data_IF_077267909221
#
_entry.id   IF_077267909221
#
_cell.length_a   1.000
_cell.length_b   1.000
_cell.length_c   1.000
_cell.angle_alpha   90.00
_cell.angle_beta   90.00
_cell.angle_gamma   90.00
#
_symmetry.space_group_name_H-M   'P 1'
#
loop_
_entity.id
_entity.type
_entity.pdbx_description
1 polymer ?
#
# COMPACT_ATOMS: atom_id res chain seq x y z
N UNK A 1 17.05 -5.50 -31.71
CA UNK A 1 16.16 -4.42 -31.41
C UNK A 1 17.26 -3.35 -29.92
N UNK A 2 18.00 -3.09 -29.73
CA UNK A 2 18.79 -2.45 -29.14
C UNK A 2 17.90 -1.14 -28.85
N UNK A 3 17.05 -1.96 -27.36
CA UNK A 3 16.62 -0.10 -26.75
C UNK A 3 17.82 0.36 -25.39
N UNK A 4 17.30 2.02 -26.85
CA UNK A 4 18.45 2.53 -26.40
C UNK A 4 17.92 3.15 -24.96
N UNK A 5 18.79 3.26 -24.06
CA UNK A 5 18.58 3.93 -22.50
C UNK A 5 18.54 5.63 -22.13
N UNK A 6 17.50 6.25 -23.26
CA UNK A 6 17.48 7.24 -22.92
C UNK A 6 16.14 8.24 -22.08
N UNK A 7 16.45 7.20 -20.96
CA UNK A 7 15.27 8.36 -20.08
C UNK A 7 15.83 8.94 -18.78
N UNK A 8 15.89 10.28 -19.00
CA UNK A 8 16.17 10.80 -17.85
C UNK A 8 16.05 10.59 -16.70
N UNK A 9 17.45 10.36 -15.98
CA UNK A 9 18.00 9.67 -15.23
C UNK A 9 17.30 9.75 -13.50
N UNK A 10 16.27 9.01 -13.47
CA UNK A 10 15.35 9.01 -12.08
C UNK A 10 16.42 9.24 -10.83
N UNK A 11 18.01 8.64 -11.20
CA UNK A 11 18.75 8.46 -10.09
C UNK A 11 19.17 10.30 -9.87
N UNK A 12 18.97 11.06 -10.12
CA UNK A 12 19.54 12.43 -9.71
C UNK A 12 17.88 12.94 -8.66
N UNK A 13 16.90 12.88 -8.87
CA UNK A 13 15.79 13.49 -8.31
C UNK A 13 15.64 13.02 -6.42
N UNK A 14 16.33 12.06 -6.27
CA UNK A 14 17.02 11.73 -4.83
C UNK A 14 17.09 12.75 -3.55
N UNK A 15 16.96 13.97 -3.82
CA UNK A 15 16.79 15.32 -3.25
C UNK A 15 16.11 15.00 -1.91
N UNK A 16 16.29 14.74 -0.93
CA UNK A 16 16.06 15.21 0.45
C UNK A 16 14.59 15.13 0.49
N UNK A 17 13.61 14.27 1.67
CA UNK A 17 12.42 14.58 2.19
C UNK A 17 12.62 15.91 2.85
N UNK A 18 12.44 17.08 2.30
CA UNK A 18 12.66 18.29 2.54
C UNK A 18 11.24 18.75 3.20
N UNK A 19 11.09 18.88 4.88
CA UNK A 19 10.22 19.26 5.41
C UNK A 19 9.66 20.83 5.15
N UNK A 20 9.15 20.61 3.89
CA UNK A 20 7.67 21.44 3.74
C UNK A 20 7.08 20.99 4.82
N UNK A 21 5.28 21.51 4.92
CA UNK A 21 4.99 21.66 6.06
C UNK A 21 4.00 20.34 6.24
N UNK A 22 4.37 19.62 5.34
CA UNK A 22 3.95 18.09 5.02
C UNK A 22 5.08 16.75 5.87
N UNK A 23 6.28 17.38 6.21
CA UNK A 23 6.80 16.63 7.05
C UNK A 23 6.26 15.98 8.07
N UNK A 24 6.42 14.29 8.22
CA UNK A 24 6.30 13.57 9.59
C UNK A 24 6.98 14.26 10.25
N UNK A 25 6.94 14.53 11.71
CA UNK A 25 7.90 15.12 12.27
C UNK A 25 8.48 13.55 12.59
N UNK A 26 9.66 13.81 13.49
CA UNK A 26 9.91 12.25 13.87
C UNK A 26 9.36 11.75 14.93
N UNK A 27 8.86 10.66 15.35
CA UNK A 27 8.23 10.25 16.84
C UNK A 27 7.92 10.76 17.77
N UNK A 28 7.08 12.18 17.83
CA UNK A 28 6.91 12.97 18.79
C UNK A 28 5.82 12.14 18.90
N UNK A 29 5.84 11.47 20.23
CA UNK A 29 4.28 10.95 20.70
C UNK A 29 3.00 11.89 20.90
N UNK A 30 2.10 11.13 20.28
CA UNK A 30 1.05 11.70 19.34
C UNK A 30 0.43 12.72 20.52
N UNK A 31 0.61 14.07 20.28
CA UNK A 31 -0.37 14.52 20.82
C UNK A 31 -1.68 14.38 20.55
N UNK A 32 -2.75 14.16 21.74
CA UNK A 32 -3.97 13.41 21.17
C UNK A 32 -4.50 14.13 20.07
N UNK A 33 -5.40 14.02 19.63
CA UNK A 33 -6.57 14.71 18.51
C UNK A 33 -7.33 15.24 19.55
N UNK A 34 -7.59 16.57 19.41
CA UNK A 34 -9.47 16.77 19.83
C UNK A 34 -10.35 16.33 19.14
N UNK A 35 -10.93 16.08 19.44
CA UNK A 35 -12.16 14.93 19.12
C UNK A 35 -13.27 16.58 18.10
N UNK A 36 -13.47 16.20 17.24
CA UNK A 36 -14.02 17.20 16.27
C UNK A 36 -15.56 17.66 16.98
N UNK A 37 -16.00 18.83 17.03
CA UNK A 37 -17.06 18.94 17.69
C UNK A 37 -18.18 18.89 16.80
N UNK A 38 -18.31 18.94 15.57
CA UNK A 38 -19.22 18.58 14.35
C UNK A 38 -18.80 18.33 13.18
N UNK A 39 -19.28 18.41 11.97
CA UNK A 39 -19.54 18.02 10.90
C UNK A 39 -18.25 18.83 9.65
N UNK A 40 -18.09 20.12 10.26
CA UNK A 40 -17.14 20.81 9.68
C UNK A 40 -16.33 20.83 9.85
N UNK A 41 -15.36 20.42 11.10
CA UNK A 41 -14.06 19.80 11.69
C UNK A 41 -13.67 18.56 11.09
N UNK A 42 -14.31 17.85 10.36
CA UNK A 42 -14.19 16.28 9.98
C UNK A 42 -12.73 16.42 9.12
N UNK A 43 -12.67 17.10 8.05
CA UNK A 43 -11.82 17.20 6.64
C UNK A 43 -10.67 17.19 7.17
N UNK A 44 -10.48 18.50 8.28
CA UNK A 44 -9.00 18.88 9.23
C UNK A 44 -8.91 17.31 9.76
N UNK A 45 -9.58 16.87 10.79
CA UNK A 45 -9.59 15.59 11.70
C UNK A 45 -8.85 14.35 10.70
N UNK A 46 -10.38 14.23 10.00
CA UNK A 46 -9.46 12.85 9.03
C UNK A 46 -8.20 13.19 8.14
N UNK A 47 -8.06 14.37 8.18
CA UNK A 47 -5.94 14.89 7.48
C UNK A 47 -5.10 14.21 8.57
N UNK A 48 -5.57 14.64 9.45
CA UNK A 48 -4.39 14.19 10.89
C UNK A 48 -4.87 12.66 11.24
N UNK A 49 -5.88 11.92 10.99
CA UNK A 49 -5.89 10.57 11.12
C UNK A 49 -4.74 10.14 10.07
N UNK A 50 -4.93 10.54 8.92
CA UNK A 50 -4.30 9.39 7.77
C UNK A 50 -2.60 10.11 8.20
N UNK A 51 -2.17 11.25 8.87
CA UNK A 51 -1.06 11.36 8.57
C UNK A 51 -0.67 10.70 10.00
N UNK A 52 -1.21 10.15 11.18
CA UNK A 52 -1.37 9.30 12.60
C UNK A 52 -0.89 7.75 11.87
N UNK A 53 -1.48 7.27 10.64
CA UNK A 53 -1.51 6.27 9.86
C UNK A 53 -0.93 5.72 8.93
N UNK A 54 -0.10 6.74 8.56
CA UNK A 54 1.09 7.24 7.68
C UNK A 54 2.52 7.06 8.79
N UNK A 55 2.19 7.14 10.11
CA UNK A 55 3.62 7.59 11.18
C UNK A 55 3.02 6.40 11.98
N UNK A 56 2.45 4.71 11.33
CA UNK A 56 2.15 3.60 11.84
C UNK A 56 1.48 3.92 13.74
N UNK A 57 0.92 4.57 13.83
CA UNK A 57 -0.08 4.96 14.89
C UNK A 57 -1.71 4.63 14.41
N UNK A 58 -1.82 3.20 14.33
CA UNK A 58 -3.01 2.71 13.91
C UNK A 58 -3.95 2.20 14.98
N UNK A 59 -3.66 2.36 15.93
CA UNK A 59 -4.40 2.16 16.93
C UNK A 59 -5.37 3.47 17.45
N UNK A 60 -4.51 4.79 17.40
CA UNK A 60 -5.16 6.23 17.58
C UNK A 60 -6.08 6.55 16.12
N UNK A 61 -5.22 6.58 15.15
CA UNK A 61 -6.06 6.30 13.89
C UNK A 61 -7.18 5.89 13.66
N UNK A 62 -7.49 4.12 13.92
CA UNK A 62 -8.78 3.48 13.78
C UNK A 62 -10.06 3.86 14.94
N UNK A 63 -9.07 4.32 16.33
CA UNK A 63 -10.48 4.93 17.42
C UNK A 63 -11.19 6.30 16.77
N UNK A 64 -9.57 7.13 16.46
CA UNK A 64 -10.04 8.53 15.58
C UNK A 64 -11.29 8.50 14.64
N UNK A 65 -11.29 6.93 14.07
CA UNK A 65 -11.96 7.15 12.48
C UNK A 65 -13.43 6.91 12.72
N UNK A 66 -14.03 5.74 14.14
CA UNK A 66 -15.20 5.72 14.96
C UNK A 66 -15.53 6.54 15.66
N UNK A 67 -14.93 7.69 16.53
CA UNK A 67 -15.42 9.22 16.30
C UNK A 67 -15.41 10.26 15.42
N UNK A 68 -14.95 9.70 14.05
CA UNK A 68 -15.16 10.69 13.08
C UNK A 68 -16.91 9.99 12.73
N UNK A 69 -16.92 8.61 12.30
CA UNK A 69 -18.08 8.07 12.17
C UNK A 69 -19.20 8.67 13.12
N UNK A 70 -18.72 8.71 14.50
CA UNK A 70 -20.48 8.86 15.27
C UNK A 70 -20.68 10.19 14.98
N UNK A 71 -19.47 11.12 14.86
CA UNK A 71 -20.07 12.61 14.72
C UNK A 71 -20.97 13.01 13.36
N UNK A 72 -20.31 12.46 12.03
CA UNK A 72 -20.60 12.48 10.96
C UNK A 72 -22.54 11.88 11.08
N UNK A 73 -22.57 10.72 11.74
CA UNK A 73 -23.59 9.78 12.25
C UNK A 73 -25.17 10.60 12.60
N UNK A 74 -24.29 11.06 13.48
CA UNK A 74 -25.11 12.25 14.30
C UNK A 74 -25.65 13.34 13.51
N UNK A 75 -25.03 14.13 12.38
CA UNK A 75 -25.48 15.79 11.67
C UNK A 75 -25.78 14.48 9.96
N UNK A 76 -25.64 13.31 10.42
CA UNK A 76 -26.36 13.20 8.79
C UNK A 76 -26.03 13.43 7.70
N UNK A 77 -24.82 13.63 8.00
CA UNK A 77 -23.81 13.52 6.87
C UNK A 77 -22.85 12.61 5.93
N UNK A 78 -23.59 12.71 5.23
CA UNK A 78 -23.41 11.41 3.99
C UNK A 78 -22.18 11.09 3.03
N UNK A 79 -21.52 12.50 2.75
CA UNK A 79 -20.29 12.80 2.55
C UNK A 79 -18.82 12.90 4.01
N UNK A 80 -19.37 13.35 4.70
CA UNK A 80 -18.26 12.86 6.16
C UNK A 80 -18.29 11.35 6.65
N UNK A 81 -19.41 10.47 6.30
CA UNK A 81 -19.63 9.25 6.74
C UNK A 81 -18.61 8.64 5.77
N UNK A 82 -18.77 8.91 4.45
CA UNK A 82 -18.01 8.46 2.94
C UNK A 82 -16.47 8.65 3.61
N UNK A 83 -16.08 9.50 3.98
CA UNK A 83 -14.82 9.82 4.03
C UNK A 83 -14.34 8.73 5.26
N UNK A 84 -15.15 9.22 6.47
CA UNK A 84 -14.73 8.82 7.63
C UNK A 84 -14.91 6.99 7.35
N UNK A 85 -15.68 6.34 7.21
CA UNK A 85 -15.43 5.08 6.68
C UNK A 85 -14.22 4.73 5.79
N UNK A 86 -14.03 5.26 4.40
CA UNK A 86 -12.84 5.06 3.75
C UNK A 86 -11.60 5.40 4.60
N UNK A 87 -11.48 6.40 5.49
CA UNK A 87 -9.85 6.02 6.13
C UNK A 87 -9.93 5.03 6.99
N UNK A 88 -10.77 4.90 7.71
CA UNK A 88 -11.36 3.19 8.58
C UNK A 88 -10.71 2.24 7.48
N UNK A 89 -11.22 1.95 6.60
CA UNK A 89 -10.70 0.86 5.89
C UNK A 89 -9.66 0.67 5.43
N UNK A 90 -8.68 2.09 5.14
CA UNK A 90 -7.24 2.50 4.81
C UNK A 90 -6.59 1.75 6.00
N UNK A 91 -7.22 2.08 6.99
CA UNK A 91 -6.24 1.51 8.73
C UNK A 91 -6.50 0.25 8.55
N UNK A 92 -7.57 -0.47 8.29
CA UNK A 92 -7.99 -1.67 9.30
C UNK A 92 -7.83 -2.23 7.99
N UNK A 93 -7.11 -2.41 6.73
CA UNK A 93 -6.03 -3.03 5.86
C UNK A 93 -5.42 -3.36 6.71
N UNK A 94 -4.39 -2.06 6.72
CA UNK A 94 -2.74 -2.15 7.12
C UNK A 94 -2.81 -2.58 8.50
N UNK A 95 -3.93 -2.58 9.30
CA UNK A 95 -4.16 -3.48 10.76
C UNK A 95 -4.15 -5.22 10.18
N UNK A 96 -4.24 -5.29 9.16
CA UNK A 96 -4.93 -6.84 8.62
C UNK A 96 -6.10 -7.02 8.43
N UNK A 97 -7.10 -6.49 9.08
CA UNK A 97 -8.48 -6.60 9.14
C UNK A 97 -9.27 -6.49 7.60
N UNK A 98 -8.64 -7.22 7.34
CA UNK A 98 -9.23 -6.93 5.56
C UNK A 98 -10.91 -7.24 5.40
N UNK A 99 -11.40 -8.24 6.06
CA UNK A 99 -12.73 -7.99 5.95
C UNK A 99 -13.53 -6.93 6.55
N UNK A 100 -12.86 -6.31 7.75
CA UNK A 100 -13.41 -4.90 8.14
C UNK A 100 -13.38 -3.93 7.57
N UNK A 101 -12.13 -4.01 6.63
CA UNK A 101 -11.07 -3.11 5.18
C UNK A 101 -12.39 -3.09 4.07
N UNK A 102 -12.95 -4.38 3.44
CA UNK A 102 -13.84 -4.31 2.68
C UNK A 102 -15.43 -3.75 3.10
N UNK A 103 -15.92 -4.22 4.50
CA UNK A 103 -17.13 -4.15 4.63
C UNK A 103 -17.10 -2.18 4.50
N UNK A 104 -16.35 -1.78 5.27
CA UNK A 104 -16.17 -0.33 5.59
C UNK A 104 -15.86 0.62 4.12
N UNK A 105 -15.00 -0.01 3.11
CA UNK A 105 -14.93 0.23 1.87
C UNK A 105 -16.27 0.00 1.12
N UNK A 106 -16.86 -0.70 0.86
CA UNK A 106 -18.05 -0.73 0.54
C UNK A 106 -19.04 0.47 0.89
N UNK A 107 -19.31 0.64 2.32
CA UNK A 107 -19.92 1.50 3.27
C UNK A 107 -19.60 2.84 2.78
N UNK A 108 -18.55 3.16 2.42
CA UNK A 108 -18.09 4.41 1.96
C UNK A 108 -18.43 4.62 0.54
N UNK A 109 -18.23 3.88 -0.70
CA UNK A 109 -19.02 4.08 -1.74
C UNK A 109 -20.16 4.47 -2.18
N UNK A 110 -21.02 3.44 -1.42
CA UNK A 110 -22.53 4.09 -0.88
C UNK A 110 -23.07 5.15 -0.66
N UNK A 111 -22.32 5.38 0.54
CA UNK A 111 -22.51 6.38 0.76
C UNK A 111 -22.06 7.97 0.14
N UNK A 112 -20.75 7.44 -1.03
CA UNK A 112 -20.54 8.78 -1.71
C UNK A 112 -21.74 8.91 -2.62
N UNK A 113 -21.98 7.73 -2.76
CA UNK A 113 -23.48 7.72 -3.99
C UNK A 113 -24.10 8.88 -3.73
N UNK A 114 -24.60 8.35 -2.79
CA UNK A 114 -25.76 9.83 -2.31
C UNK A 114 -25.50 11.51 -1.54
N UNK A 115 -24.20 11.20 -1.19
CA UNK A 115 -23.98 12.68 -0.88
C UNK A 115 -23.71 13.68 -2.17
N UNK A 116 -24.10 13.83 -2.88
CA UNK A 116 -24.03 14.64 -3.91
C UNK A 116 -22.51 14.74 -4.07
N UNK A 117 -21.39 14.27 -3.44
CA UNK A 117 -19.77 14.76 -4.07
C UNK A 117 -19.32 14.29 -5.56
N UNK A 118 -19.09 15.15 -6.47
CA UNK A 118 -18.38 15.08 -7.42
C UNK A 118 -17.94 13.51 -7.84
N UNK A 119 -18.59 12.84 -8.59
CA UNK A 119 -18.19 10.70 -8.95
C UNK A 119 -17.08 11.26 -9.80
N UNK A 120 -16.62 11.76 -10.63
CA UNK A 120 -15.11 12.22 -10.95
C UNK A 120 -14.10 12.75 -10.15
N UNK A 121 -14.53 13.61 -9.23
CA UNK A 121 -13.63 14.49 -8.48
C UNK A 121 -12.65 13.85 -7.03
N UNK A 122 -11.77 14.18 -6.88
CA UNK A 122 -10.71 14.40 -5.91
C UNK A 122 -11.35 13.23 -4.92
N UNK A 123 -11.93 13.72 -4.25
CA UNK A 123 -12.81 12.86 -3.45
C UNK A 123 -13.07 10.94 -3.86
N UNK A 124 -13.89 11.20 -4.88
CA UNK A 124 -13.99 9.94 -5.24
C UNK A 124 -13.05 9.03 -6.07
N UNK A 125 -12.02 9.75 -6.35
CA UNK A 125 -10.46 9.39 -5.97
C UNK A 125 -10.06 8.12 -5.40
N UNK A 126 -10.23 9.21 -4.16
CA UNK A 126 -9.81 8.88 -2.64
C UNK A 126 -10.39 7.72 -2.87
N UNK A 127 -11.65 7.43 -2.49
CA UNK A 127 -12.55 6.69 -1.91
C UNK A 127 -12.03 5.21 -2.82
N UNK A 128 -12.44 5.50 -4.06
CA UNK A 128 -11.75 4.49 -5.01
C UNK A 128 -10.65 3.63 -5.28
N UNK A 129 -9.31 4.21 -4.43
CA UNK A 129 -8.74 4.27 -4.82
C UNK A 129 -8.56 2.73 -3.27
N UNK A 130 -8.71 3.35 -1.97
CA UNK A 130 -8.63 2.36 -0.98
C UNK A 130 -9.47 1.38 -1.50
N UNK A 131 -10.63 1.63 -1.73
CA UNK A 131 -11.15 -0.25 -1.95
C UNK A 131 -10.88 -0.82 -3.10
N UNK A 132 -10.37 -0.27 -4.03
CA UNK A 132 -9.09 -1.16 -4.82
C UNK A 132 -7.88 -1.66 -3.76
N UNK A 133 -7.16 -0.73 -3.16
CA UNK A 133 -6.38 -1.45 -2.53
C UNK A 133 -6.81 -2.43 -2.13
N UNK A 134 -7.69 -2.47 -1.34
CA UNK A 134 -8.45 -4.21 -0.13
C UNK A 134 -8.61 -5.10 -0.97
N UNK A 135 -9.36 -4.99 -2.45
CA UNK A 135 -9.53 -5.87 -3.51
C UNK A 135 -8.62 -6.17 -4.05
N UNK A 136 -7.42 -5.60 -4.18
CA UNK A 136 -6.02 -6.14 -4.73
C UNK A 136 -5.19 -7.07 -3.70
N UNK A 137 -5.79 -6.61 -2.07
CA UNK A 137 -5.06 -7.56 -0.90
C UNK A 137 -5.50 -8.71 -0.71
N UNK A 138 -7.24 -8.91 -0.56
CA UNK A 138 -7.78 -10.27 -1.00
C UNK A 138 -7.74 -10.69 -2.65
N UNK A 139 -7.41 -10.59 -3.13
CA UNK A 139 -7.08 -10.73 -4.32
C UNK A 139 -8.16 -10.90 -5.83
N UNK A 140 -9.32 -9.95 -5.50
CA UNK A 140 -10.09 -10.04 -6.48
C UNK A 140 -9.99 -8.92 -7.67
N UNK A 141 -9.23 -9.21 -8.25
CA UNK A 141 -8.68 -8.47 -9.43
C UNK A 141 -9.56 -7.73 -10.18
N UNK A 142 -10.78 -8.78 -10.77
CA UNK A 142 -11.44 -8.68 -11.63
C UNK A 142 -12.41 -7.80 -11.35
N UNK A 143 -12.97 -7.69 -10.25
CA UNK A 143 -13.68 -7.05 -9.43
C UNK A 143 -13.17 -5.70 -9.41
N UNK A 144 -12.10 -5.03 -8.89
CA UNK A 144 -11.34 -3.97 -9.06
C UNK A 144 -11.00 -3.80 -10.10
N UNK A 145 -10.78 -4.57 -11.40
CA UNK A 145 -10.88 -3.52 -12.78
C UNK A 145 -12.05 -3.16 -13.27
N UNK A 146 -12.89 -3.57 -13.08
CA UNK A 146 -14.88 -3.94 -12.93
C UNK A 146 -14.97 -2.19 -12.90
N UNK A 147 -14.60 -2.36 -11.43
CA UNK A 147 -14.67 -1.00 -10.26
C UNK A 147 -14.60 0.12 -11.15
N UNK A 148 -13.33 0.20 -11.62
CA UNK A 148 -12.02 1.28 -12.10
C UNK A 148 -12.99 1.88 -13.51
N UNK A 149 -12.97 0.80 -14.40
CA UNK A 149 -14.13 1.14 -15.32
C UNK A 149 -15.20 1.72 -15.52
N UNK A 150 -16.32 1.25 -14.43
CA UNK A 150 -17.60 1.78 -14.12
C UNK A 150 -17.36 3.40 -13.74
N UNK A 151 -16.20 3.56 -13.35
CA UNK A 151 -16.02 5.28 -12.92
C UNK A 151 -15.51 5.88 -13.73
N UNK A 152 -14.78 5.86 -14.90
CA UNK A 152 -14.18 6.35 -15.87
C UNK A 152 -12.92 7.05 -15.85
N UNK A 153 -12.57 6.36 -14.27
CA UNK A 153 -11.08 6.86 -13.93
C UNK A 153 -10.10 5.60 -14.67
N UNK A 154 -10.23 5.12 -15.77
CA UNK A 154 -9.53 3.88 -16.30
C UNK A 154 -8.52 4.52 -17.35
N UNK A 155 -9.09 5.80 -17.54
CA UNK A 155 -8.46 6.82 -18.67
C UNK A 155 -7.01 7.35 -18.33
N UNK A 156 -6.60 8.83 -18.87
CA UNK A 156 -5.77 9.74 -18.70
C UNK A 156 -5.85 10.25 -17.39
N UNK A 157 -5.30 10.35 -16.13
CA UNK A 157 -6.25 10.58 -14.82
C UNK A 157 -4.69 12.28 -14.70
N UNK A 158 -5.98 13.25 -14.27
CA UNK A 158 -5.47 14.46 -14.07
C UNK A 158 -4.17 14.76 -13.08
N UNK A 159 -3.09 15.07 -13.46
CA UNK A 159 -1.47 15.48 -12.89
C UNK A 159 -1.33 16.09 -11.24
N UNK A 160 -2.75 16.36 -10.54
CA UNK A 160 -2.80 16.72 -9.24
C UNK A 160 -2.35 15.78 -8.29
N UNK A 161 -2.27 16.32 -6.78
CA UNK A 161 -1.56 15.98 -6.04
C UNK A 161 -2.36 14.06 -5.66
N UNK A 162 -4.15 15.23 -5.40
CA UNK A 162 -5.16 14.23 -4.99
C UNK A 162 -5.32 12.59 -5.34
N UNK A 163 -4.67 12.87 -7.11
CA UNK A 163 -5.02 11.77 -7.77
C UNK A 163 -3.96 10.82 -7.79
N UNK A 164 -2.83 11.04 -7.11
CA UNK A 164 -1.81 10.34 -6.93
C UNK A 164 -1.66 8.75 -6.22
N UNK A 165 -2.40 8.95 -5.49
CA UNK A 165 -3.02 7.60 -4.73
C UNK A 165 -4.04 6.69 -5.63
N UNK A 166 -4.57 7.16 -6.22
CA UNK A 166 -5.25 6.72 -7.25
C UNK A 166 -4.86 5.76 -8.37
N UNK A 167 -3.36 6.74 -8.91
CA UNK A 167 -2.67 6.46 -9.91
C UNK A 167 -1.46 5.34 -9.72
N UNK A 168 -0.87 4.88 -8.18
CA UNK A 168 -0.49 4.13 -7.84
C UNK A 168 -1.03 2.70 -7.59
N UNK A 169 -2.78 3.02 -6.67
CA UNK A 169 -3.18 1.55 -6.94
C UNK A 169 -3.68 0.74 -8.34
N UNK A 170 -4.26 1.64 -9.09
CA UNK A 170 -4.04 1.71 -10.84
C UNK A 170 -3.13 0.81 -11.33
N UNK A 171 -2.09 1.60 -10.92
CA UNK A 171 -0.52 1.07 -11.58
C UNK A 171 -0.45 -0.85 -10.75
N UNK A 172 -0.92 -0.66 -9.86
CA UNK A 172 -0.74 -2.33 -9.35
C UNK A 172 -1.60 -3.24 -9.31
N UNK A 173 -2.74 -2.94 -10.19
CA UNK A 173 -4.13 -3.26 -10.70
C UNK A 173 -3.88 -3.94 -11.68
N UNK A 174 -3.27 -2.82 -12.93
CA UNK A 174 -2.66 -3.39 -13.94
C UNK A 174 -1.74 -4.21 -14.05
N UNK A 175 -0.99 -3.94 -13.02
CA UNK A 175 0.36 -5.62 -12.88
C UNK A 175 -0.36 -6.63 -13.08
N UNK A 176 -1.24 -6.83 -11.57
CA UNK A 176 -1.72 -8.06 -11.17
C UNK A 176 -3.00 -8.65 -12.80
N UNK A 177 -3.50 -7.30 -13.14
CA UNK A 177 -4.13 -7.81 -14.55
C UNK A 177 -3.43 -7.82 -15.59
N UNK A 178 -2.46 -8.85 -15.59
CA UNK A 178 -1.41 -8.66 -17.00
C UNK A 178 -1.08 -8.09 -17.88
N UNK A 179 -1.18 -6.23 -16.97
CA UNK A 179 -0.97 -5.23 -17.63
C UNK A 179 0.51 -4.93 -17.40
N UNK A 180 1.74 -5.10 -17.32
CA UNK A 180 2.65 -4.63 -16.49
C UNK A 180 3.23 -3.05 -17.54
N UNK A 181 3.23 -3.22 -18.54
CA UNK A 181 3.30 -2.06 -18.86
C UNK A 181 3.01 -0.72 -18.42
N UNK A 182 1.81 -0.79 -18.71
CA UNK A 182 0.38 0.07 -18.29
C UNK A 182 1.03 0.37 -17.20
N UNK A 183 0.57 -0.29 -16.03
CA UNK A 183 1.24 -0.80 -14.53
C UNK A 183 2.38 0.36 -14.11
N UNK A 184 3.21 -0.08 -15.04
CA UNK A 184 4.76 0.68 -14.83
C UNK A 184 4.97 1.92 -15.34
N UNK A 185 4.26 2.52 -15.94
CA UNK A 185 3.66 3.79 -16.70
C UNK A 185 3.04 4.58 -15.66
N UNK A 186 2.14 3.88 -14.96
CA UNK A 186 1.58 4.72 -13.57
C UNK A 186 2.54 4.95 -12.36
N UNK A 187 3.60 4.05 -12.12
CA UNK A 187 4.25 3.84 -10.63
C UNK A 187 5.19 4.73 -11.14
N UNK A 188 6.01 4.95 -12.11
CA UNK A 188 7.29 6.20 -12.75
C UNK A 188 6.18 7.18 -13.00
N UNK A 189 5.23 7.80 -13.15
CA UNK A 189 4.63 8.73 -13.44
C UNK A 189 3.98 9.12 -11.61
N UNK A 190 3.78 8.48 -10.78
CA UNK A 190 4.11 8.62 -9.76
C UNK A 190 5.01 9.37 -8.79
N UNK A 191 6.58 8.79 -9.41
CA UNK A 191 7.73 9.22 -8.88
C UNK A 191 7.93 10.72 -9.30
N UNK A 192 7.61 10.79 -10.36
CA UNK A 192 8.09 12.04 -11.55
C UNK A 192 7.37 12.95 -10.47
N UNK A 193 5.85 12.99 -10.08
CA UNK A 193 5.32 13.68 -9.71
C UNK A 193 5.65 14.06 -8.04
N UNK A 194 5.98 13.11 -7.79
CA UNK A 194 6.66 13.38 -5.96
C UNK A 194 7.97 13.78 -5.71
N UNK A 195 8.82 13.56 -7.05
CA UNK A 195 10.05 14.66 -7.23
C UNK A 195 9.73 15.66 -7.49
N UNK A 196 8.76 16.26 -8.67
CA UNK A 196 8.86 17.72 -8.49
C UNK A 196 7.77 18.47 -7.69
N UNK A 197 7.27 17.79 -6.53
CA UNK A 197 7.10 18.36 -5.25
C UNK A 197 7.47 18.17 -4.33
N UNK A 198 8.81 17.23 -4.53
CA UNK A 198 9.75 17.32 -3.63
C UNK A 198 9.21 17.04 -1.90
N UNK A 199 8.15 15.76 -2.07
CA UNK A 199 7.82 14.55 -1.37
C UNK A 199 7.20 13.29 -1.43
N UNK A 200 8.49 12.71 -1.67
CA UNK A 200 8.64 11.48 -1.86
C UNK A 200 8.75 11.04 -0.85
N UNK A 201 7.64 10.32 -0.29
CA UNK A 201 8.00 9.35 1.43
C UNK A 201 7.78 8.50 1.18
N UNK A 202 8.36 7.38 1.91
CA UNK A 202 8.18 6.14 0.94
C UNK A 202 7.10 4.98 2.09
N UNK A 203 6.47 5.67 3.20
CA UNK A 203 5.74 5.20 4.24
C UNK A 203 3.98 5.75 3.32
N UNK A 204 3.99 6.94 2.34
CA UNK A 204 2.90 7.29 2.13
C UNK A 204 2.63 6.61 0.85
N UNK A 205 3.67 6.45 -0.36
CA UNK A 205 3.46 6.11 -1.51
C UNK A 205 4.91 5.52 -1.62
N UNK A 206 4.53 4.01 -1.99
CA UNK A 206 5.75 3.38 -2.23
C UNK A 206 6.27 2.90 -3.33
N UNK A 207 5.85 3.72 -4.76
CA UNK A 207 6.18 3.54 -5.59
C UNK A 207 7.40 2.75 -6.14
N UNK A 208 8.39 3.10 -5.68
CA UNK A 208 9.53 2.21 -6.04
C UNK A 208 9.94 0.90 -6.11
N UNK A 209 9.28 0.42 -4.57
CA UNK A 209 8.95 -0.87 -4.08
C UNK A 209 7.59 -1.63 -4.91
N UNK A 210 7.02 -0.91 -5.82
CA UNK A 210 5.98 -1.53 -6.26
C UNK A 210 6.35 -1.44 -7.83
N UNK A 211 7.07 -0.52 -8.13
CA UNK A 211 7.83 -0.59 -9.85
C UNK A 211 8.82 -1.42 -10.01
N UNK A 212 9.81 -1.79 -8.57
CA UNK A 212 10.55 -2.69 -8.90
C UNK A 212 10.29 -4.46 -8.76
N UNK A 213 8.73 -4.80 -8.12
CA UNK A 213 8.24 -5.55 -8.37
C UNK A 213 7.91 -6.18 -10.23
N UNK A 214 7.52 -5.04 -10.30
CA UNK A 214 7.00 -5.33 -12.06
C UNK A 214 8.40 -5.49 -12.78
N UNK A 215 9.44 -4.73 -12.86
CA UNK A 215 10.59 -4.76 -13.22
C UNK A 215 11.38 -6.07 -13.22
N UNK A 216 11.48 -6.93 -11.90
CA UNK A 216 11.47 -7.86 -11.86
C UNK A 216 10.81 -9.28 -12.20
N UNK A 217 9.62 -8.99 -12.33
CA UNK A 217 8.86 -9.47 -13.22
C UNK A 217 9.25 -10.03 -15.09
N UNK A 218 9.30 -8.90 -14.90
CA UNK A 218 9.67 -8.32 -16.74
C UNK A 218 11.01 -8.80 -17.18
N UNK A 219 11.74 -9.37 -15.80
CA UNK A 219 13.42 -10.00 -15.67
C UNK A 219 14.32 -8.86 -16.12
N UNK A 220 13.96 -7.38 -15.73
CA UNK A 220 14.70 -6.49 -15.42
C UNK A 220 15.21 -6.20 -13.94
N UNK A 221 16.21 -6.78 -13.70
CA UNK A 221 16.52 -6.94 -12.53
C UNK A 221 17.40 -6.35 -11.75
N UNK A 222 18.55 -5.43 -12.90
CA UNK A 222 19.53 -4.61 -12.48
C UNK A 222 18.57 -3.27 -11.69
N UNK A 223 17.17 -2.82 -12.67
CA UNK A 223 16.77 -1.80 -12.79
C UNK A 223 15.84 -1.84 -11.58
N UNK A 224 15.13 -3.09 -11.02
CA UNK A 224 14.37 -3.51 -9.95
C UNK A 224 15.40 -3.56 -8.73
N UNK A 225 16.41 -3.58 -8.74
CA UNK A 225 17.28 -3.65 -7.42
C UNK A 225 18.05 -1.98 -7.27
N UNK A 226 18.35 -1.76 -8.28
CA UNK A 226 18.46 -0.02 -8.03
C UNK A 226 17.47 0.73 -7.21
N UNK A 227 16.05 0.50 -8.08
CA UNK A 227 14.76 0.81 -7.31
C UNK A 227 14.78 0.80 -6.08
N UNK A 228 14.96 -1.05 -5.57
CA UNK A 228 14.15 -0.96 -4.38
C UNK A 228 15.41 -0.83 -3.40
N UNK A 229 16.68 -0.70 -3.69
CA UNK A 229 17.78 -0.66 -2.91
C UNK A 229 17.76 1.19 -2.38
N UNK A 230 17.59 2.13 -3.70
CA UNK A 230 17.04 3.60 -3.12
C UNK A 230 15.96 3.38 -1.79
N UNK A 231 14.70 3.03 -2.17
CA UNK A 231 13.66 3.00 -1.23
C UNK A 231 14.60 1.99 0.38
N UNK A 232 15.09 1.31 0.12
CA UNK A 232 15.58 0.57 1.57
C UNK A 232 16.74 2.09 2.39
N UNK A 233 17.45 2.40 1.25
CA UNK A 233 18.20 3.53 2.04
C UNK A 233 17.45 4.35 2.48
N UNK A 234 16.43 5.08 1.68
CA UNK A 234 15.52 6.02 2.44
C UNK A 234 15.10 5.76 3.85
N UNK A 235 14.60 4.35 3.52
CA UNK A 235 13.44 3.96 4.95
C UNK A 235 14.36 3.45 5.77
N UNK A 236 15.57 3.16 5.75
CA UNK A 236 16.45 3.36 6.99
C UNK A 236 16.80 4.88 7.63
N UNK A 237 17.75 5.67 6.65
CA UNK A 237 17.81 7.19 7.14
C UNK A 237 16.70 7.93 7.85
N UNK A 238 15.27 7.09 7.47
CA UNK A 238 14.08 8.12 7.84
C UNK A 238 13.58 7.38 9.28
N UNK A 239 13.83 5.89 9.65
CA UNK A 239 13.32 5.47 10.87
C UNK A 239 12.10 4.60 10.34
N UNK A 240 11.61 5.10 8.94
CA UNK A 240 10.44 3.83 8.92
C UNK A 240 10.24 2.61 8.89
N UNK A 241 10.14 1.89 10.18
CA UNK A 241 9.82 0.50 10.03
C UNK A 241 9.16 -0.16 9.06
N UNK A 242 7.88 0.14 8.69
CA UNK A 242 7.22 -0.71 8.21
C UNK A 242 7.24 -0.28 6.34
N UNK A 243 7.92 0.86 6.26
CA UNK A 243 8.28 1.27 4.64
C UNK A 243 9.87 -0.07 4.85
N UNK A 244 10.41 0.53 5.66
CA UNK A 244 11.57 -0.62 4.95
C UNK A 244 11.36 -2.23 5.44
N UNK A 245 10.98 -2.76 5.73
CA UNK A 245 10.25 -4.15 6.32
C UNK A 245 9.78 -4.53 4.05
N UNK A 246 8.59 -3.63 4.03
CA UNK A 246 7.77 -3.46 2.53
C UNK A 246 9.19 -3.59 1.58
N UNK A 247 9.97 -2.75 1.68
CA UNK A 247 11.31 -2.83 0.42
C UNK A 247 12.12 -3.68 0.55
N UNK A 248 12.69 -3.88 1.67
CA UNK A 248 13.34 -5.30 1.63
C UNK A 248 13.22 -6.53 1.32
N UNK A 249 11.07 -6.87 2.00
CA UNK A 249 10.46 -7.75 0.97
C UNK A 249 10.50 -7.90 -0.65
N UNK A 250 10.49 -7.02 -0.93
CA UNK A 250 10.83 -6.68 -2.54
C UNK A 250 12.04 -7.20 -2.80
N UNK A 251 13.27 -6.56 -2.24
CA UNK A 251 14.71 -6.61 -2.07
C UNK A 251 15.26 -8.27 -2.32
N UNK A 252 14.49 -9.28 -1.25
CA UNK A 252 14.27 -10.37 -1.02
C UNK A 252 13.90 -10.86 -2.58
N UNK A 253 12.97 -10.64 -3.11
CA UNK A 253 12.51 -10.85 -4.28
C UNK A 253 13.41 -10.64 -5.64
N UNK A 254 14.06 -9.41 -5.81
CA UNK A 254 15.24 -8.65 -6.39
C UNK A 254 16.49 -9.80 -6.48
N UNK A 255 16.98 -9.78 -5.14
CA UNK A 255 18.46 -10.60 -4.90
C UNK A 255 18.05 -12.09 -5.34
N UNK A 256 19.39 -12.67 -6.08
CA UNK A 256 19.57 -13.85 -6.08
C UNK A 256 19.90 -14.68 -4.62
N UNK A 257 19.33 -15.86 -4.66
CA UNK A 257 20.07 -16.51 -3.58
C UNK A 257 20.18 -16.18 -1.86
N UNK A 258 21.31 -16.47 -1.28
CA UNK A 258 21.43 -16.19 0.08
C UNK A 258 20.95 -14.49 0.15
N UNK A 259 21.57 -13.99 -0.87
CA UNK A 259 21.25 -12.21 -0.39
C UNK A 259 20.00 -11.99 -0.41
N UNK A 260 19.01 -12.39 -1.27
CA UNK A 260 17.32 -12.15 -1.25
C UNK A 260 17.22 -12.81 -0.22
N UNK A 261 17.22 -13.87 -0.03
CA UNK A 261 16.98 -14.72 1.54
C UNK A 261 17.20 -14.06 2.99
N UNK A 262 18.59 -13.30 3.09
CA UNK A 262 18.74 -12.26 3.80
C UNK A 262 18.00 -11.20 4.29
N UNK A 263 17.71 -10.34 3.15
CA UNK A 263 16.92 -9.46 3.24
C UNK A 263 15.30 -9.67 3.47
N UNK A 264 14.63 -10.67 2.75
CA UNK A 264 13.08 -11.36 3.20
C UNK A 264 13.44 -11.55 4.75
N UNK A 265 14.36 -12.12 5.93
CA UNK A 265 14.03 -12.61 6.89
C UNK A 265 14.79 -11.10 7.99
N UNK A 266 15.50 -10.31 6.99
CA UNK A 266 15.39 -8.88 7.80
C UNK A 266 13.98 -8.30 7.72
N UNK A 267 13.23 -8.00 6.63
CA UNK A 267 11.70 -7.71 6.34
C UNK A 267 10.94 -8.14 7.53
N UNK A 268 11.33 -9.22 7.35
CA UNK A 268 10.00 -10.52 8.78
C UNK A 268 10.64 -9.37 10.07
N UNK A 269 11.84 -9.55 10.71
CA UNK A 269 12.10 -9.10 12.26
C UNK A 269 11.54 -7.72 12.15
N UNK A 270 11.83 -6.83 10.96
CA UNK A 270 11.63 -5.89 11.21
C UNK A 270 10.02 -5.38 11.29
N UNK A 271 9.06 -5.85 10.37
CA UNK A 271 7.77 -6.02 9.87
C UNK A 271 7.31 -6.56 11.65
N UNK A 272 7.51 -7.31 12.48
CA UNK A 272 6.89 -8.58 13.61
C UNK A 272 7.28 -6.97 14.74
N UNK A 273 8.34 -6.29 14.55
CA UNK A 273 7.75 -4.61 15.50
C UNK A 273 6.95 -3.82 15.02
N UNK A 274 6.04 -4.30 13.92
CA UNK A 274 5.13 -3.07 13.83
C UNK A 274 3.37 -3.64 13.62
N UNK A 275 2.72 -2.50 13.67
CA UNK A 275 1.63 -3.34 13.44
C UNK A 275 1.08 -3.82 11.90
N UNK A 276 1.94 -3.87 11.31
CA UNK A 276 1.53 -4.17 9.83
C UNK A 276 1.18 -5.79 9.73
N UNK A 277 0.32 -6.03 10.35
CA UNK A 277 -0.13 -7.32 10.05
C UNK A 277 -0.13 -7.99 9.10
N UNK A 278 -0.72 -7.54 8.04
CA UNK A 278 -0.61 -8.09 6.34
C UNK A 278 0.18 -8.12 6.02
N UNK A 279 1.49 -7.13 5.81
CA UNK A 279 3.01 -7.20 5.36
C UNK A 279 3.63 -7.97 5.94
N UNK A 280 3.43 -8.46 7.40
CA UNK A 280 4.63 -9.49 7.96
C UNK A 280 3.47 -10.12 7.38
N UNK A 281 2.54 -10.74 6.92
CA UNK A 281 2.16 -11.99 6.59
C UNK A 281 2.62 -12.32 5.15
N UNK A 282 2.53 -11.29 3.96
CA UNK A 282 3.22 -10.84 2.94
C UNK A 282 4.67 -11.50 3.13
N UNK A 283 5.50 -10.96 3.70
CA UNK A 283 6.71 -10.86 3.80
C UNK A 283 7.13 -13.18 4.34
N UNK A 284 6.52 -13.12 5.21
CA UNK A 284 6.21 -14.55 5.68
C UNK A 284 5.92 -15.77 4.09
N UNK A 285 5.34 -15.19 3.25
CA UNK A 285 4.97 -16.04 2.76
C UNK A 285 5.98 -15.93 1.44
N UNK A 286 6.59 -14.59 1.31
CA UNK A 286 7.35 -14.42 0.45
C UNK A 286 8.92 -14.74 0.54
N UNK A 287 9.10 -14.91 2.32
CA UNK A 287 10.52 -15.70 1.85
C UNK A 287 10.23 -17.26 2.18
N UNK A 288 9.22 -17.86 2.39
CA UNK A 288 8.56 -19.16 2.92
C UNK A 288 8.90 -19.38 0.67
N UNK A 289 8.71 -18.91 0.21
CA UNK A 289 8.71 -18.62 -1.11
C UNK A 289 10.23 -19.01 -1.84
N UNK A 290 10.94 -17.93 -1.46
CA UNK A 290 12.55 -18.37 -1.81
C UNK A 290 12.87 -19.19 -1.26
N UNK A 291 12.58 -20.18 -0.03
CA UNK A 291 13.38 -20.72 0.66
C UNK A 291 12.66 -22.21 0.50
N UNK A 292 11.61 -21.81 -0.27
CA UNK A 292 10.56 -23.02 -1.56
C UNK A 292 11.56 -23.44 -2.58
N UNK A 293 12.17 -22.60 -3.36
CA UNK A 293 12.72 -22.15 -4.35
C UNK A 293 14.02 -22.56 -4.53
N UNK A 294 14.77 -22.51 -3.43
CA UNK A 294 16.31 -23.03 -2.45
C UNK A 294 16.06 -24.27 -2.25
N UNK A 295 14.90 -25.16 -2.15
CA UNK A 295 14.86 -26.18 -1.67
C UNK A 295 14.92 -27.12 -0.56
N UNK A 296 15.12 -25.61 0.58
CA UNK A 296 15.27 -25.78 1.88
C UNK A 296 13.74 -26.00 2.58
N UNK A 297 13.38 -27.42 1.99
CA UNK A 297 12.14 -27.51 2.41
C UNK A 297 11.75 -27.03 4.07
N UNK A 298 12.67 -27.91 5.15
CA UNK A 298 11.81 -27.97 6.50
C UNK A 298 12.12 -26.41 7.02
N UNK A 299 12.66 -25.75 6.04
CA UNK A 299 12.58 -24.18 6.85
C UNK A 299 11.37 -23.51 6.22
N UNK A 300 11.04 -23.62 4.97
CA UNK A 300 10.36 -23.38 4.08
C UNK A 300 8.71 -23.69 4.89
N UNK A 301 8.62 -25.13 4.92
CA UNK A 301 7.60 -25.65 5.59
C UNK A 301 7.35 -24.57 7.08
N UNK A 302 8.10 -24.42 7.88
CA UNK A 302 8.00 -23.32 9.38
C UNK A 302 7.48 -22.46 8.77
N UNK A 303 8.23 -21.22 8.17
CA UNK A 303 7.66 -20.14 7.86
C UNK A 303 6.18 -20.09 7.21
N UNK A 304 6.14 -20.94 6.34
CA UNK A 304 4.79 -20.80 5.50
C UNK A 304 3.25 -21.26 6.28
N UNK A 305 3.95 -22.50 7.37
CA UNK A 305 2.32 -22.72 8.34
C UNK A 305 2.27 -20.80 9.04
N UNK A 306 3.07 -20.30 9.52
CA UNK A 306 3.15 -18.70 10.65
C UNK A 306 2.74 -18.05 9.45
N UNK A 307 2.96 -18.21 7.72
CA UNK A 307 2.54 -17.20 6.96
C UNK A 307 0.64 -17.25 6.52
N UNK A 308 0.63 -18.75 6.56
CA UNK A 308 -0.50 -19.47 6.09
C UNK A 308 -1.75 -18.74 7.70
N UNK A 309 -1.18 -19.42 8.52
CA UNK A 309 -1.87 -18.80 10.11
C UNK A 309 -2.48 -17.30 10.14
N UNK A 310 -1.55 -16.32 9.61
CA UNK A 310 -1.08 -14.85 9.73
C UNK A 310 -2.26 -14.58 8.52
N UNK A 311 -2.18 -14.82 7.42
CA UNK A 311 -2.85 -14.69 6.05
C UNK A 311 -4.13 -15.17 6.58
N UNK A 312 -4.91 -16.13 6.68
CA UNK A 312 -5.93 -16.91 7.82
C UNK A 312 -6.64 -15.57 8.28
N UNK A 313 -5.58 -15.18 9.57
CA UNK A 313 -5.90 -14.15 10.75
C UNK A 313 -6.04 -12.70 9.85
N UNK A 314 -5.72 -12.65 8.91
CA UNK A 314 -5.61 -11.23 8.69
C UNK A 314 -7.62 -11.37 7.09
N UNK A 315 -7.70 -12.22 6.84
CA UNK A 315 -8.67 -12.63 5.71
C UNK A 315 -8.27 -12.07 4.46
N UNK A 316 -7.20 -12.81 4.39
CA UNK A 316 -6.49 -12.66 2.48
C UNK A 316 -7.01 -13.82 2.17
N UNK A 317 -8.18 -14.28 1.34
CA UNK A 317 -7.78 -15.88 0.29
C UNK A 317 -6.72 -16.21 -0.36
N UNK A 318 -6.53 -15.05 -1.35
CA UNK A 318 -5.08 -15.20 -2.58
C UNK A 318 -4.21 -15.08 -1.58
N UNK A 319 -3.92 -14.34 -0.36
CA UNK A 319 -2.46 -15.29 0.18
C UNK A 319 -2.70 -16.50 1.04
N UNK A 320 -3.48 -17.14 1.25
CA UNK A 320 -4.27 -18.18 2.19
C UNK A 320 -4.27 -19.13 0.91
N UNK A 321 -4.81 -18.81 -0.31
CA UNK A 321 -4.25 -19.89 -1.41
C UNK A 321 -2.42 -20.18 -1.81
N UNK A 322 -2.29 -18.96 -1.82
CA UNK A 322 -0.29 -19.29 -2.38
C UNK A 322 0.25 -19.61 -1.13
N UNK A 323 0.05 -19.42 0.14
CA UNK A 323 0.89 -19.83 1.24
C UNK A 323 0.30 -21.47 1.14
N UNK A 324 -0.90 -21.93 1.32
CA UNK A 324 -1.53 -23.03 0.96
C UNK A 324 -0.62 -24.32 -0.03
N UNK A 325 -0.68 -23.75 -1.12
CA UNK A 325 -0.16 -24.19 -2.14
C UNK A 325 1.68 -24.39 -2.20
N UNK A 326 1.88 -23.34 -1.77
CA UNK A 326 3.82 -23.47 -1.35
C UNK A 326 3.83 -24.77 -0.50
N UNK A 327 2.83 -24.73 0.98
CA UNK A 327 2.98 -25.49 1.71
C UNK A 327 3.10 -26.93 1.60
N UNK A 328 2.34 -27.17 0.29
CA UNK A 328 1.63 -28.68 -0.14
C UNK A 328 3.14 -28.99 -0.97
N UNK A 329 3.97 -27.95 -1.47
CA UNK A 329 4.79 -28.34 -2.12
C UNK A 329 4.45 -27.87 -3.90
N UNK A 330 3.52 -27.25 -3.96
CA UNK A 330 2.87 -26.94 -4.98
C UNK A 330 3.44 -25.26 -5.95
N UNK A 331 4.01 -25.25 -6.77
CA UNK A 331 4.31 -24.13 -7.54
C UNK A 331 2.45 -23.42 -7.41
N UNK A 332 2.16 -22.46 -7.21
CA UNK A 332 0.99 -21.20 -7.19
C UNK A 332 1.04 -21.18 -8.68
N UNK A 333 -0.52 -21.01 -8.98
CA UNK A 333 -0.72 -20.50 -10.20
C UNK A 333 -0.62 -19.10 -9.99
#
# INVERSE_FOLDING_TARGET
>A
MTVSDERPGLADLGRDITSGDNAVPPATRPVPLAPPAGVDDLPRYLHALRRLADADDLAAAHSGCTLAIDVAGRDGSAGGLAMAYSQRSSVARRLGRLADAARDADASAELLAVSGIDPAGPTAALVLSRRLAVLLDVGDTALADNLLAATGLDGELPDEPEFLLLRYVRGRLHTQAARPGEGLADLYRCGERLAVRRSDHPAVLPWRSAAASVLAGLGAREAAERLVAEEVALTRRHGLASALGRALRIQGQVRPGEAGMAAAEEAIRVLQGTPRRFELATALVDYGTLLHAARRRPQARRVLRDGLELAQQCGSPALTARARDLFAGRNPR
#
